data_IF_647803740544
#
_entry.id   IF_647803740544
#
_cell.length_a   1.000
_cell.length_b   1.000
_cell.length_c   1.000
_cell.angle_alpha   90.00
_cell.angle_beta   90.00
_cell.angle_gamma   90.00
#
_symmetry.space_group_name_H-M   'P 1'
#
loop_
_entity.id
_entity.type
_entity.pdbx_description
1 polymer ?
#
# COMPACT_ATOMS: atom_id res chain seq x y z
N UNK A 1 -8.66 28.61 -16.90
CA UNK A 1 -8.92 27.58 -16.11
C UNK A 1 -10.39 27.36 -16.65
N UNK A 2 -10.93 26.06 -16.78
CA UNK A 2 -12.30 25.36 -16.61
C UNK A 2 -12.63 25.24 -15.75
N UNK A 3 -13.51 25.83 -15.59
CA UNK A 3 -13.92 25.56 -13.81
C UNK A 3 -14.74 24.27 -13.71
N UNK A 4 -15.20 23.31 -14.48
CA UNK A 4 -15.49 22.07 -14.28
C UNK A 4 -14.12 20.98 -13.98
N UNK A 5 -13.01 21.51 -14.02
CA UNK A 5 -11.88 20.64 -13.46
C UNK A 5 -11.26 20.85 -12.35
N UNK A 6 -11.71 22.08 -11.44
CA UNK A 6 -11.86 22.16 -9.84
C UNK A 6 -13.05 21.94 -9.20
N UNK A 7 -14.13 20.97 -10.15
CA UNK A 7 -14.81 20.60 -9.05
C UNK A 7 -14.28 19.40 -8.22
N UNK A 8 -14.01 18.25 -9.22
CA UNK A 8 -13.98 17.24 -8.43
C UNK A 8 -12.60 17.70 -6.98
N UNK A 9 -11.22 18.05 -7.69
CA UNK A 9 -10.50 18.39 -6.55
C UNK A 9 -11.16 18.69 -5.41
N UNK A 10 -12.11 19.88 -5.58
CA UNK A 10 -12.35 20.62 -4.71
C UNK A 10 -13.31 20.01 -3.53
N UNK A 11 -14.62 18.84 -4.00
CA UNK A 11 -15.25 17.92 -3.33
C UNK A 11 -14.43 17.23 -2.51
N UNK A 12 -13.04 16.81 -3.39
CA UNK A 12 -12.52 15.45 -1.96
C UNK A 12 -11.57 16.31 -0.88
N UNK A 13 -11.02 17.41 -0.77
CA UNK A 13 -10.95 18.33 -0.46
C UNK A 13 -11.92 18.50 0.79
N UNK A 14 -12.75 18.81 0.07
CA UNK A 14 -14.66 19.33 1.23
C UNK A 14 -14.50 17.94 2.13
N UNK A 15 -14.82 16.37 1.34
CA UNK A 15 -15.15 15.60 1.91
C UNK A 15 -14.09 15.30 2.94
N UNK A 16 -12.85 15.41 2.65
CA UNK A 16 -11.50 14.73 3.96
C UNK A 16 -11.66 16.09 5.02
N UNK A 17 -11.77 17.30 4.85
CA UNK A 17 -12.21 18.33 6.11
C UNK A 17 -13.27 17.41 6.98
N UNK A 18 -14.46 17.56 5.91
CA UNK A 18 -15.77 16.74 6.71
C UNK A 18 -15.29 15.62 7.55
N UNK A 19 -15.10 14.86 7.19
CA UNK A 19 -14.41 13.80 8.11
C UNK A 19 -13.33 14.13 9.06
N UNK A 20 -12.48 15.01 9.41
CA UNK A 20 -11.36 15.22 10.13
C UNK A 20 -12.61 15.80 11.20
N UNK A 21 -13.32 16.65 10.77
CA UNK A 21 -13.98 17.81 12.07
C UNK A 21 -14.35 16.84 13.11
N UNK A 22 -14.97 15.66 13.30
CA UNK A 22 -15.35 14.96 14.11
C UNK A 22 -14.33 14.30 15.13
N UNK A 23 -13.25 13.90 14.15
CA UNK A 23 -12.10 13.08 15.11
C UNK A 23 -11.10 14.37 15.57
N UNK A 24 -11.83 15.88 15.25
CA UNK A 24 -10.91 17.02 16.17
C UNK A 24 -11.73 17.51 17.37
N UNK A 25 -12.89 16.59 17.46
CA UNK A 25 -13.81 17.21 18.45
C UNK A 25 -14.59 16.25 19.04
N UNK A 26 -14.85 15.03 18.63
CA UNK A 26 -14.99 14.10 19.82
C UNK A 26 -14.07 13.16 20.89
N UNK A 27 -12.62 13.17 20.54
CA UNK A 27 -11.89 12.39 21.54
C UNK A 27 -11.17 13.37 22.46
N UNK A 28 -11.90 12.76 23.64
CA UNK A 28 -11.11 13.28 24.80
C UNK A 28 -9.28 13.51 24.94
N UNK A 29 -8.65 12.79 23.64
CA UNK A 29 -7.29 12.40 23.68
C UNK A 29 -6.98 13.29 22.19
N UNK A 30 -6.45 13.89 22.03
CA UNK A 30 -6.31 14.56 20.76
C UNK A 30 -5.62 13.53 19.67
N UNK A 31 -6.52 13.25 18.96
CA UNK A 31 -6.11 12.40 17.65
C UNK A 31 -5.27 13.22 16.67
N UNK A 32 -5.63 14.43 15.76
CA UNK A 32 -4.52 14.82 15.36
C UNK A 32 -3.47 15.29 16.16
N UNK A 33 -2.27 15.18 15.59
CA UNK A 33 -0.80 15.90 15.97
C UNK A 33 -0.49 17.19 16.20
N UNK A 34 -1.36 17.72 15.32
CA UNK A 34 -1.14 19.49 15.29
C UNK A 34 -1.94 19.88 16.87
N UNK A 35 -2.45 19.32 17.03
CA UNK A 35 -3.38 19.86 18.52
C UNK A 35 -2.54 19.02 19.74
N UNK A 36 -1.88 18.45 19.84
CA UNK A 36 -0.89 18.09 20.90
C UNK A 36 0.37 19.02 20.74
N UNK A 37 1.00 19.47 19.50
CA UNK A 37 2.14 20.86 19.32
C UNK A 37 1.51 21.83 19.91
N UNK A 38 0.99 22.28 19.39
CA UNK A 38 0.17 23.78 20.72
C UNK A 38 -1.68 23.54 20.44
N UNK A 39 -1.85 24.35 21.28
CA UNK A 39 -3.76 24.55 21.06
C UNK A 39 -4.18 25.04 19.62
N UNK A 40 -5.23 24.31 19.29
CA UNK A 40 -5.78 24.79 17.93
C UNK A 40 -5.07 24.64 16.21
N UNK A 41 -3.74 23.66 16.93
CA UNK A 41 -2.96 23.09 15.81
C UNK A 41 -3.50 21.89 14.79
N UNK A 42 -4.81 20.84 15.36
CA UNK A 42 -5.63 20.27 14.54
C UNK A 42 -6.42 20.90 14.07
N UNK A 43 -7.11 22.03 14.20
CA UNK A 43 -7.55 23.11 12.80
C UNK A 43 -6.61 23.38 11.74
N UNK A 44 -5.45 24.12 12.09
CA UNK A 44 -4.53 24.03 11.32
C UNK A 44 -3.97 22.68 10.55
N UNK A 45 -4.07 21.81 10.94
CA UNK A 45 -3.47 20.54 10.38
C UNK A 45 -4.17 20.03 9.37
N UNK A 46 -6.02 20.11 10.18
CA UNK A 46 -7.40 19.82 8.79
C UNK A 46 -7.16 21.42 7.76
N UNK A 47 -6.72 22.18 7.73
CA UNK A 47 -6.57 22.96 6.58
C UNK A 47 -5.93 22.05 5.74
N UNK A 48 -4.79 22.02 5.88
CA UNK A 48 -3.20 22.09 5.49
C UNK A 48 -3.59 20.63 4.86
N UNK A 49 -4.14 19.37 5.53
CA UNK A 49 -4.38 18.14 4.86
C UNK A 49 -5.40 18.08 3.67
N UNK A 50 -6.54 19.23 3.75
CA UNK A 50 -7.79 19.24 2.82
C UNK A 50 -6.92 19.76 1.71
N UNK A 51 -6.08 20.86 2.15
CA UNK A 51 -5.07 21.44 0.51
C UNK A 51 -4.69 20.72 -0.05
N UNK A 52 -3.75 19.87 0.95
CA UNK A 52 -2.70 18.59 0.29
C UNK A 52 -3.81 17.77 -0.34
N UNK A 53 -5.02 16.92 0.23
CA UNK A 53 -5.51 16.38 -0.83
C UNK A 53 -6.46 16.96 -1.96
N UNK A 54 -6.62 18.36 -2.04
CA UNK A 54 -7.12 18.76 -3.11
C UNK A 54 -5.77 19.24 -4.08
N UNK A 55 -4.84 19.32 -3.91
CA UNK A 55 -3.89 19.32 -5.19
C UNK A 55 -3.28 17.86 -5.75
N UNK A 56 -3.02 17.23 -4.50
CA UNK A 56 -3.51 15.32 -5.14
C UNK A 56 -4.59 15.33 -6.35
N UNK A 57 -5.65 15.06 -5.90
CA UNK A 57 -6.69 15.27 -6.39
C UNK A 57 -6.30 15.66 -7.78
N UNK A 58 -6.21 17.45 -8.03
CA UNK A 58 -5.79 17.67 -9.54
C UNK A 58 -4.97 17.09 -10.22
N UNK A 59 -3.83 16.69 -9.77
CA UNK A 59 -2.92 16.22 -10.53
C UNK A 59 -2.95 14.78 -9.96
N UNK A 60 -3.94 13.64 -9.72
CA UNK A 60 -3.74 12.44 -10.10
C UNK A 60 -4.62 12.07 -11.28
N UNK A 61 -5.90 13.07 -10.95
CA UNK A 61 -6.91 12.87 -11.88
C UNK A 61 -6.80 12.78 -13.85
N UNK A 62 -5.68 13.29 -14.17
CA UNK A 62 -5.00 12.80 -15.75
C UNK A 62 -4.24 12.01 -15.49
N UNK A 63 -4.25 10.95 -16.30
CA UNK A 63 -3.42 9.45 -16.64
C UNK A 63 -2.16 9.50 -16.96
N UNK A 64 -1.70 10.45 -17.50
CA UNK A 64 -0.28 11.41 -17.60
C UNK A 64 0.05 11.48 -16.67
N UNK A 65 -0.11 12.34 -15.79
CA UNK A 65 1.11 12.62 -14.49
C UNK A 65 0.60 11.74 -12.99
N UNK A 66 -0.74 10.81 -13.74
CA UNK A 66 -0.95 10.07 -12.03
C UNK A 66 0.30 8.86 -11.48
N UNK A 67 1.12 8.32 -12.02
CA UNK A 67 1.98 7.33 -12.11
C UNK A 67 2.82 8.32 -11.13
N UNK A 68 3.37 9.24 -11.35
CA UNK A 68 4.47 9.85 -10.68
C UNK A 68 3.97 10.71 -9.49
N UNK A 69 2.33 11.12 -9.32
CA UNK A 69 1.81 11.81 -8.51
C UNK A 69 1.95 10.83 -7.40
N UNK A 70 1.29 9.89 -7.79
CA UNK A 70 0.93 8.67 -6.94
C UNK A 70 2.32 7.95 -5.92
N UNK A 71 3.06 8.20 -6.79
CA UNK A 71 4.61 7.68 -5.86
C UNK A 71 5.20 8.78 -5.12
N UNK A 72 5.03 9.90 -5.52
CA UNK A 72 5.46 10.99 -4.58
C UNK A 72 4.70 11.37 -3.61
N UNK A 73 3.34 11.46 -3.36
CA UNK A 73 1.96 10.82 -2.30
C UNK A 73 2.59 10.10 -1.55
N UNK A 74 2.91 8.45 -2.37
CA UNK A 74 3.09 7.17 -1.36
C UNK A 74 4.36 7.71 -0.77
N UNK A 75 5.82 7.63 -1.89
CA UNK A 75 7.14 8.44 -0.76
C UNK A 75 6.73 9.22 0.33
N UNK A 76 5.95 10.33 0.27
CA UNK A 76 5.61 10.82 1.15
C UNK A 76 5.30 10.81 2.38
N UNK A 77 4.45 9.34 1.77
CA UNK A 77 3.46 9.03 3.13
C UNK A 77 4.70 7.77 4.18
N UNK A 78 5.35 7.34 3.30
CA UNK A 78 6.44 6.59 4.02
C UNK A 78 8.05 7.39 4.66
N UNK A 79 7.98 8.37 4.30
CA UNK A 79 9.01 9.66 4.75
C UNK A 79 8.23 9.94 5.99
N UNK A 80 7.26 10.58 6.12
CA UNK A 80 6.40 10.83 6.87
C UNK A 80 6.37 10.14 8.03
N UNK A 81 5.69 8.46 7.86
CA UNK A 81 5.85 7.80 9.24
C UNK A 81 6.77 6.95 9.58
N UNK A 82 8.02 7.11 8.84
CA UNK A 82 9.47 6.17 9.38
C UNK A 82 10.35 7.67 9.99
N UNK A 83 9.78 9.30 9.58
CA UNK A 83 9.73 10.10 10.29
C UNK A 83 9.50 10.32 11.39
N UNK A 84 8.11 10.32 11.89
CA UNK A 84 7.48 9.93 12.99
C UNK A 84 7.73 8.89 13.77
N UNK A 85 8.73 7.49 13.78
CA UNK A 85 9.18 6.57 14.49
C UNK A 85 10.54 6.97 14.73
N UNK A 86 11.26 7.94 13.76
CA UNK A 86 12.60 7.91 14.41
C UNK A 86 12.53 9.22 15.51
N UNK A 87 11.75 10.14 15.06
CA UNK A 87 11.46 11.04 16.21
C UNK A 87 11.01 10.61 17.64
N UNK A 88 9.97 9.80 17.39
CA UNK A 88 9.46 8.97 18.51
C UNK A 88 10.79 8.29 19.25
N UNK A 89 11.81 7.32 18.37
CA UNK A 89 12.78 6.69 19.13
C UNK A 89 13.40 7.73 19.58
N UNK A 90 14.36 8.82 19.29
CA UNK A 90 15.46 9.34 19.26
C UNK A 90 15.35 10.51 19.62
N UNK A 91 13.87 11.51 19.82
CA UNK A 91 13.60 12.81 20.36
C UNK A 91 12.37 12.69 21.68
N UNK A 92 10.97 12.31 21.26
CA UNK A 92 9.99 12.31 22.18
C UNK A 92 9.22 11.37 22.33
N UNK A 93 8.57 10.86 23.05
CA UNK A 93 7.52 9.57 23.12
C UNK A 93 6.38 10.61 22.64
N UNK A 94 5.93 11.60 23.07
CA UNK A 94 4.42 12.41 22.07
C UNK A 94 4.40 11.89 20.28
N UNK A 95 5.65 11.52 19.76
CA UNK A 95 5.48 11.24 18.58
C UNK A 95 4.56 9.68 18.65
N UNK A 96 5.02 9.17 19.30
CA UNK A 96 4.34 7.42 19.50
C UNK A 96 3.09 6.86 19.95
N UNK A 97 2.42 6.51 20.01
CA UNK A 97 0.87 6.05 19.67
C UNK A 97 0.81 5.73 21.74
N UNK A 98 0.91 5.31 21.95
CA UNK A 98 1.59 4.52 23.48
C UNK A 98 2.21 4.88 24.31
N UNK A 99 3.50 5.59 24.20
CA UNK A 99 4.72 5.50 25.00
C UNK A 99 5.25 3.79 24.51
N UNK A 100 4.62 3.38 23.99
CA UNK A 100 5.66 2.06 23.99
C UNK A 100 5.92 1.82 22.21
N UNK A 101 7.13 1.00 21.85
CA UNK A 101 7.78 0.91 20.98
C UNK A 101 6.90 0.28 19.94
N UNK A 102 5.72 0.30 18.81
CA UNK A 102 5.47 -0.85 17.86
C UNK A 102 6.13 -0.71 16.72
N UNK A 103 7.26 -2.02 16.28
CA UNK A 103 7.64 -2.04 15.31
C UNK A 103 6.75 -1.85 13.97
N UNK A 104 6.92 -1.04 13.13
CA UNK A 104 5.75 -1.39 12.08
C UNK A 104 6.13 -1.62 10.82
N UNK A 105 5.67 -3.21 10.72
CA UNK A 105 6.31 -4.55 10.04
C UNK A 105 4.64 -4.91 9.43
N UNK A 106 4.64 -5.09 8.48
CA UNK A 106 3.50 -5.30 7.89
C UNK A 106 3.34 -6.66 7.97
N UNK A 107 4.02 -7.55 8.31
CA UNK A 107 3.30 -8.68 8.85
C UNK A 107 2.91 -9.00 9.85
N UNK A 108 3.05 -8.18 11.17
CA UNK A 108 2.84 -8.33 12.00
C UNK A 108 1.16 -7.80 12.21
N UNK A 109 0.38 -7.59 10.98
CA UNK A 109 -0.98 -7.19 10.86
C UNK A 109 -1.34 -8.55 10.89
N UNK A 110 -0.39 -9.45 10.23
CA UNK A 110 -1.07 -10.95 10.47
C UNK A 110 -0.78 -12.21 11.73
N UNK A 111 0.77 -11.52 11.71
CA UNK A 111 0.93 -12.43 12.83
C UNK A 111 1.17 -12.29 14.55
N UNK A 112 0.62 -10.83 14.70
CA UNK A 112 0.20 -10.23 15.46
C UNK A 112 -1.25 -10.80 16.29
N UNK A 113 -2.52 -10.56 15.36
CA UNK A 113 -3.37 -11.12 15.75
C UNK A 113 -3.23 -12.77 16.27
N UNK A 114 -2.50 -13.68 15.35
CA UNK A 114 -2.07 -14.81 15.84
C UNK A 114 -1.33 -15.17 16.93
N UNK A 115 -0.57 -14.66 17.62
CA UNK A 115 0.22 -14.51 18.21
C UNK A 115 -0.34 -14.20 19.76
N UNK A 116 -1.14 -13.26 20.01
CA UNK A 116 -1.45 -12.27 21.28
C UNK A 116 -2.72 -12.51 21.13
N UNK A 117 -3.87 -12.67 20.70
CA UNK A 117 -5.16 -12.62 19.95
C UNK A 117 -5.98 -11.66 20.24
N UNK A 118 -5.02 -10.66 20.46
CA UNK A 118 -5.31 -9.06 20.94
C UNK A 118 -5.03 -7.79 20.03
N UNK A 119 -5.28 -6.50 20.32
CA UNK A 119 -4.87 -5.91 19.30
C UNK A 119 -5.66 -5.77 17.91
N UNK A 120 -7.03 -5.91 18.15
CA UNK A 120 -7.75 -5.67 16.69
C UNK A 120 -7.71 -4.37 15.92
N UNK A 121 -7.50 -3.42 16.15
CA UNK A 121 -7.54 -1.77 15.84
C UNK A 121 -6.77 -1.99 14.26
N UNK A 122 -5.30 -3.04 14.40
CA UNK A 122 -4.70 -2.17 12.87
C UNK A 122 -5.32 -3.37 11.94
N UNK A 123 -5.91 -4.86 12.23
CA UNK A 123 -6.60 -5.48 11.53
C UNK A 123 -7.56 -4.95 10.88
N UNK A 124 -8.42 -4.34 11.68
CA UNK A 124 -10.05 -3.83 11.19
C UNK A 124 -9.87 -2.57 10.37
N UNK A 125 -8.73 -1.73 10.64
CA UNK A 125 -8.49 -0.65 9.63
C UNK A 125 -7.78 -0.83 8.52
N UNK A 126 -6.52 -2.56 8.25
CA UNK A 126 -6.86 -2.35 7.01
C UNK A 126 -7.62 -3.42 6.60
N UNK A 127 -8.56 -4.56 6.89
CA UNK A 127 -9.47 -4.91 6.35
C UNK A 127 -10.63 -3.64 5.21
N UNK A 128 -10.74 -2.53 6.48
CA UNK A 128 -11.74 -1.76 6.36
C UNK A 128 -11.07 -0.94 5.28
N UNK A 129 -10.16 -0.45 5.28
CA UNK A 129 -9.11 0.09 3.83
C UNK A 129 -9.38 -1.06 2.49
N UNK A 130 -9.56 -2.11 2.48
CA UNK A 130 -9.21 -3.17 1.29
C UNK A 130 -10.63 -3.13 0.61
N UNK A 131 -11.67 -2.69 1.97
CA UNK A 131 -13.06 -2.85 1.39
C UNK A 131 -13.60 -1.78 0.58
N UNK A 132 -13.20 -0.26 1.20
CA UNK A 132 -13.00 0.84 0.51
C UNK A 132 -12.40 0.70 -0.89
N UNK A 133 -10.94 0.60 -0.58
CA UNK A 133 -10.25 0.79 -1.65
C UNK A 133 -9.56 -0.33 -3.11
N UNK A 134 -10.25 -1.58 -2.00
CA UNK A 134 -9.74 -2.84 -2.97
C UNK A 134 -8.23 -3.02 -2.42
N UNK A 135 -7.08 -3.70 -3.32
CA UNK A 135 -6.07 -4.14 -3.30
C UNK A 135 -4.97 -2.72 -3.11
N UNK A 136 -5.48 -1.23 -3.48
CA UNK A 136 -5.03 -0.35 -3.39
C UNK A 136 -4.14 -0.18 -1.94
N UNK A 137 -4.65 -0.46 -0.92
CA UNK A 137 -3.39 -0.51 0.28
C UNK A 137 -2.02 -0.52 -0.45
N UNK A 138 -1.66 -1.28 -0.68
CA UNK A 138 0.07 -1.81 -1.36
C UNK A 138 0.39 -0.90 -2.21
N UNK A 139 -0.19 -0.08 -2.90
CA UNK A 139 0.43 0.80 -4.06
C UNK A 139 0.00 2.71 -3.36
N UNK A 140 -1.30 2.54 -2.04
CA UNK A 140 -0.84 4.23 -1.99
C UNK A 140 -0.70 4.29 -0.53
N UNK A 141 -0.83 3.30 0.58
CA UNK A 141 -0.63 2.72 2.12
C UNK A 141 0.35 2.23 2.78
N UNK A 142 1.08 1.48 2.18
CA UNK A 142 2.12 0.69 2.63
C UNK A 142 3.19 1.43 2.31
N UNK A 143 3.64 1.66 3.46
CA UNK A 143 5.26 2.09 3.51
C UNK A 143 6.10 1.42 2.55
N UNK A 144 6.36 0.31 2.85
CA UNK A 144 7.05 -0.48 2.89
C UNK A 144 7.34 -0.66 1.08
N UNK A 145 5.74 -1.07 0.33
CA UNK A 145 5.43 -0.90 -0.93
C UNK A 145 6.04 0.50 -1.64
N UNK A 146 6.18 1.90 -1.32
CA UNK A 146 7.00 2.90 -1.99
C UNK A 146 8.12 2.43 -1.75
N UNK A 147 8.80 2.18 -1.35
CA UNK A 147 10.47 1.48 -1.04
C UNK A 147 11.02 0.45 -2.03
N UNK A 148 9.67 -0.46 -1.98
CA UNK A 148 10.32 -1.29 -3.33
C UNK A 148 9.84 -1.05 -4.54
N UNK A 149 8.63 0.11 -4.79
CA UNK A 149 8.67 0.32 -6.10
C UNK A 149 9.50 1.50 -6.13
N UNK A 150 10.23 2.26 -5.50
CA UNK A 150 11.28 3.70 -5.91
C UNK A 150 12.78 2.52 -5.96
N UNK A 151 12.89 1.32 -6.10
CA UNK A 151 14.33 0.53 -6.02
C UNK A 151 13.55 -0.37 -7.47
N UNK A 152 12.63 -0.63 -7.40
CA UNK A 152 12.19 -1.23 -9.23
C UNK A 152 12.31 -0.36 -9.65
N UNK A 153 11.51 0.84 -9.45
CA UNK A 153 11.90 2.10 -10.55
C UNK A 153 13.26 2.65 -10.60
N UNK A 154 14.52 2.44 -10.08
CA UNK A 154 15.74 2.85 -10.15
C UNK A 154 16.16 1.70 -11.03
N UNK A 155 15.81 0.24 -10.56
CA UNK A 155 16.53 -0.91 -11.43
C UNK A 155 15.80 -1.15 -12.85
N UNK A 156 14.22 -0.64 -12.85
CA UNK A 156 14.04 -0.64 -14.86
C UNK A 156 14.81 0.77 -15.38
N UNK A 157 14.64 1.81 -14.89
CA UNK A 157 15.93 2.63 -15.32
C UNK A 157 17.07 1.95 -16.01
N UNK A 158 18.07 2.01 -14.77
CA UNK A 158 19.30 1.07 -15.51
C UNK A 158 19.15 0.42 -16.24
N UNK A 159 17.98 -0.59 -15.72
CA UNK A 159 17.89 -1.78 -17.22
C UNK A 159 17.65 -1.65 -18.81
N UNK A 160 17.36 -0.40 -18.95
CA UNK A 160 16.24 0.54 -20.28
C UNK A 160 17.82 0.91 -20.36
N UNK A 161 19.12 1.27 -20.03
CA UNK A 161 20.07 0.78 -20.86
C UNK A 161 20.82 -0.13 -21.07
N UNK A 162 20.70 -1.46 -21.09
CA UNK A 162 21.03 -2.97 -20.64
C UNK A 162 20.01 -3.88 -21.31
N UNK A 163 20.65 -4.80 -21.81
CA UNK A 163 19.94 -6.25 -22.18
C UNK A 163 19.19 -6.55 -21.38
N UNK A 164 17.82 -6.77 -22.09
CA UNK A 164 16.52 -6.68 -21.31
C UNK A 164 15.86 -7.84 -20.97
N UNK A 165 16.16 -9.27 -21.72
CA UNK A 165 16.03 -10.59 -22.13
C UNK A 165 16.11 -11.09 -20.55
N UNK A 166 17.29 -10.55 -19.70
CA UNK A 166 17.45 -11.56 -18.54
C UNK A 166 15.72 -10.81 -17.66
N UNK A 167 15.54 -9.58 -17.50
CA UNK A 167 14.12 -9.08 -16.94
C UNK A 167 13.12 -9.74 -17.94
N UNK A 168 12.47 -10.07 -18.69
CA UNK A 168 12.00 -11.17 -19.32
C UNK A 168 11.38 -12.29 -18.76
N UNK A 169 13.04 -13.32 -18.28
CA UNK A 169 12.96 -14.48 -17.72
C UNK A 169 12.52 -14.43 -16.21
N UNK A 170 13.41 -13.66 -15.63
CA UNK A 170 13.13 -13.34 -14.42
C UNK A 170 11.12 -13.18 -14.31
N UNK A 171 10.86 -12.26 -14.79
CA UNK A 171 9.24 -12.05 -14.57
C UNK A 171 8.42 -13.14 -14.62
N UNK A 172 8.88 -14.23 -15.87
CA UNK A 172 8.00 -15.36 -16.11
C UNK A 172 8.22 -15.87 -15.26
N UNK A 173 9.26 -16.45 -14.50
CA UNK A 173 9.97 -17.14 -13.95
C UNK A 173 8.83 -16.85 -12.16
N UNK A 174 9.17 -16.09 -12.25
CA UNK A 174 8.49 -15.00 -10.82
C UNK A 174 6.82 -15.33 -10.80
N UNK A 175 6.33 -15.60 -12.61
CA UNK A 175 4.69 -15.70 -12.49
C UNK A 175 4.15 -17.03 -12.34
N UNK A 176 5.20 -18.09 -12.36
CA UNK A 176 4.68 -19.34 -12.11
C UNK A 176 4.75 -19.84 -10.81
N UNK A 177 5.68 -19.06 -10.24
CA UNK A 177 6.29 -19.52 -8.51
C UNK A 177 5.75 -18.57 -7.84
N UNK A 178 5.45 -17.11 -8.39
CA UNK A 178 4.84 -16.63 -7.16
C UNK A 178 3.18 -17.09 -6.39
N UNK A 179 2.58 -18.05 -7.26
CA UNK A 179 1.37 -18.35 -5.85
C UNK A 179 2.04 -18.92 -5.00
N UNK A 180 2.71 -20.22 -5.48
CA UNK A 180 3.07 -20.95 -4.26
C UNK A 180 4.09 -20.24 -3.36
N UNK A 181 5.46 -19.76 -3.49
CA UNK A 181 6.06 -18.80 -2.84
C UNK A 181 5.37 -17.81 -1.69
N UNK A 182 4.12 -17.33 -2.13
CA UNK A 182 3.14 -16.39 -1.81
C UNK A 182 2.23 -17.26 -0.09
N UNK A 183 2.13 -18.33 -0.59
CA UNK A 183 1.10 -19.28 -0.12
C UNK A 183 2.25 -20.01 1.11
N UNK A 184 3.58 -19.82 0.43
CA UNK A 184 4.11 -20.39 1.30
C UNK A 184 5.04 -19.71 2.69
N UNK A 185 5.24 -18.51 2.07
CA UNK A 185 5.94 -17.16 3.10
C UNK A 185 4.56 -17.00 4.37
N UNK A 186 3.15 -16.96 3.62
CA UNK A 186 2.14 -17.00 4.57
C UNK A 186 1.99 -17.85 5.78
N UNK A 187 2.02 -19.32 5.19
CA UNK A 187 2.13 -20.10 5.83
C UNK A 187 3.02 -20.53 6.93
N UNK A 188 4.81 -19.92 6.25
CA UNK A 188 5.62 -20.32 7.27
C UNK A 188 4.99 -19.06 8.45
N UNK A 189 4.98 -17.69 8.40
CA UNK A 189 5.05 -16.85 9.02
C UNK A 189 3.22 -16.85 9.95
N UNK A 190 2.07 -17.78 9.84
CA UNK A 190 1.37 -18.03 10.50
C UNK A 190 1.72 -19.09 11.38
N UNK A 191 2.83 -20.13 11.11
CA UNK A 191 3.04 -21.11 11.70
C UNK A 191 4.15 -20.81 13.01
N UNK A 192 4.75 -20.14 12.45
CA UNK A 192 6.19 -19.56 13.11
C UNK A 192 5.36 -18.70 14.13
N UNK A 193 4.10 -17.68 14.29
CA UNK A 193 3.27 -17.26 15.37
C UNK A 193 2.60 -18.35 16.20
N UNK A 194 2.10 -18.64 15.27
CA UNK A 194 1.23 -20.43 16.38
C UNK A 194 2.36 -20.55 17.47
N UNK A 195 3.73 -21.32 16.53
CA UNK A 195 4.43 -22.11 17.63
C UNK A 195 5.26 -21.37 18.51
N UNK A 196 5.36 -20.19 18.40
CA UNK A 196 5.69 -19.29 19.39
C UNK A 196 4.84 -18.96 20.33
N UNK A 197 3.06 -19.04 19.84
CA UNK A 197 2.08 -18.95 20.73
C UNK A 197 2.15 -20.01 21.62
N UNK A 198 2.52 -21.24 21.15
CA UNK A 198 2.23 -22.34 22.04
C UNK A 198 3.43 -23.25 23.11
N UNK A 199 4.52 -22.38 22.31
CA UNK A 199 5.67 -21.89 23.41
C UNK A 199 5.36 -21.21 24.43
N UNK A 200 4.83 -20.29 24.03
CA UNK A 200 4.50 -19.16 25.37
C UNK A 200 3.67 -19.48 26.31
N UNK A 201 3.86 -21.02 27.30
CA UNK A 201 3.09 -21.46 28.07
C UNK A 201 2.78 -20.41 29.65
N UNK A 202 2.44 -20.88 30.54
CA UNK A 202 1.38 -20.21 31.55
C UNK A 202 2.51 -19.81 32.58
N UNK A 203 3.73 -19.73 32.64
CA UNK A 203 4.80 -19.78 33.79
C UNK A 203 5.28 -17.93 33.15
N UNK A 204 4.98 -17.58 34.14
CA UNK A 204 5.18 -16.04 34.71
C UNK A 204 6.56 -15.36 34.51
N UNK A 205 8.05 -16.58 34.93
CA UNK A 205 9.05 -15.88 34.45
C UNK A 205 10.04 -16.50 33.29
N UNK A 206 8.92 -17.14 32.64
CA UNK A 206 9.01 -17.30 30.42
C UNK A 206 8.75 -16.25 30.06
N UNK A 207 8.07 -15.07 30.42
CA UNK A 207 7.47 -14.04 29.39
C UNK A 207 8.46 -13.07 28.72
N UNK A 208 9.15 -12.94 29.35
CA UNK A 208 10.48 -12.06 29.34
C UNK A 208 11.46 -12.97 28.08
N UNK A 209 11.98 -13.86 28.22
CA UNK A 209 12.56 -14.70 27.21
C UNK A 209 11.81 -14.86 25.70
N UNK A 210 10.74 -15.07 25.78
CA UNK A 210 10.21 -15.71 24.40
C UNK A 210 9.89 -14.05 23.65
N UNK A 211 9.36 -13.09 24.83
CA UNK A 211 8.63 -11.66 24.30
C UNK A 211 9.67 -11.13 22.80
N UNK A 212 11.25 -11.32 23.74
CA UNK A 212 12.21 -11.16 22.62
C UNK A 212 12.37 -11.47 21.32
N UNK A 213 12.29 -12.80 21.65
CA UNK A 213 11.98 -13.78 20.30
C UNK A 213 11.31 -13.31 19.08
N UNK A 214 10.09 -13.36 19.50
CA UNK A 214 9.12 -13.05 18.78
C UNK A 214 9.33 -11.60 18.09
N UNK A 215 10.14 -10.27 18.95
CA UNK A 215 10.51 -9.57 18.17
C UNK A 215 11.61 -9.45 17.65
N UNK A 216 12.55 -10.23 17.90
CA UNK A 216 13.58 -10.91 16.97
C UNK A 216 13.14 -11.57 15.53
N UNK A 217 12.37 -12.39 15.86
CA UNK A 217 11.77 -12.73 14.47
C UNK A 217 11.24 -11.90 13.36
N UNK A 218 10.71 -10.92 13.53
CA UNK A 218 10.05 -9.90 13.32
C UNK A 218 11.26 -8.57 12.60
N UNK A 219 12.21 -8.54 13.62
CA UNK A 219 13.13 -7.63 13.15
C UNK A 219 13.95 -8.13 12.11
N UNK A 220 14.14 -9.60 12.07
CA UNK A 220 15.14 -10.72 11.00
C UNK A 220 14.07 -10.74 9.81
N UNK A 221 12.69 -10.61 9.73
CA UNK A 221 11.78 -10.87 8.47
C UNK A 221 11.62 -9.54 8.03
N UNK A 222 11.74 -8.43 8.97
CA UNK A 222 12.15 -6.88 8.51
C UNK A 222 13.42 -6.81 7.55
N UNK A 223 14.74 -7.15 7.88
CA UNK A 223 15.67 -6.93 7.62
C UNK A 223 15.91 -7.98 6.41
N UNK A 224 15.46 -9.08 5.93
CA UNK A 224 15.57 -9.71 4.81
C UNK A 224 14.70 -9.04 3.79
N UNK A 225 13.28 -8.44 4.53
CA UNK A 225 12.16 -7.35 3.15
C UNK A 225 12.93 -6.62 3.24
N UNK A 226 13.87 -5.69 3.51
CA UNK A 226 14.51 -5.14 2.99
C UNK A 226 15.87 -5.12 1.94
N UNK A 227 16.84 -6.46 2.48
CA UNK A 227 17.59 -6.72 1.71
C UNK A 227 17.30 -7.30 0.36
N UNK A 228 15.76 -8.21 0.35
CA UNK A 228 15.39 -8.08 -0.87
C UNK A 228 14.62 -6.93 -1.78
N UNK A 229 14.13 -6.18 -1.41
CA UNK A 229 13.77 -4.49 -2.03
C UNK A 229 15.67 -4.20 -2.81
N UNK A 230 16.42 -3.97 -1.69
CA UNK A 230 17.70 -3.54 -2.17
C UNK A 230 18.33 -4.34 -3.15
N UNK A 231 18.13 -5.47 -3.19
CA UNK A 231 19.16 -6.72 -3.86
C UNK A 231 18.09 -6.98 -5.57
N UNK A 232 17.08 -7.76 -4.38
CA UNK A 232 16.51 -8.18 -5.66
C UNK A 232 15.75 -7.54 -6.52
N UNK A 233 14.54 -6.59 -6.29
CA UNK A 233 13.78 -5.70 -6.54
C UNK A 233 14.78 -4.67 -7.13
N UNK A 234 15.41 -3.72 -6.60
CA UNK A 234 16.21 -2.93 -7.81
C UNK A 234 16.96 -3.92 -8.50
N UNK A 235 17.84 -4.86 -9.00
CA UNK A 235 18.40 -5.49 -9.80
C UNK A 235 17.38 -5.95 -10.65
N UNK A 236 16.13 -6.12 -10.42
CA UNK A 236 15.17 -6.97 -11.63
C UNK A 236 14.00 -5.66 -11.82
N UNK A 237 14.14 -4.50 -11.35
CA UNK A 237 13.52 -3.72 -11.58
C UNK A 237 11.68 -3.82 -11.76
N UNK A 238 11.45 -4.71 -10.15
CA UNK A 238 9.62 -5.54 -10.29
C UNK A 238 10.09 -5.40 -8.49
N UNK A 239 8.85 -5.29 -7.96
CA UNK A 239 8.21 -5.25 -7.00
C UNK A 239 8.29 -6.74 -5.97
N UNK A 240 9.71 -7.09 -5.74
CA UNK A 240 9.65 -8.53 -5.61
C UNK A 240 9.39 -8.48 -4.18
N UNK A 241 9.69 -8.24 -3.25
CA UNK A 241 9.45 -7.84 -1.23
C UNK A 241 7.51 -7.94 -1.69
N UNK A 242 7.29 -7.13 -2.30
CA UNK A 242 5.36 -7.43 -2.04
C UNK A 242 4.70 -7.85 -2.80
N UNK A 243 5.85 -8.88 -3.77
CA UNK A 243 5.30 -9.67 -4.91
C UNK A 243 5.42 -11.38 -3.96
N UNK A 244 6.15 -11.11 -3.68
CA UNK A 244 7.05 -12.94 -3.35
C UNK A 244 6.74 -12.91 -1.33
N UNK A 245 7.33 -12.01 -0.95
CA UNK A 245 8.10 -11.98 0.15
C UNK A 245 6.63 -11.94 1.43
N UNK A 246 6.06 -10.57 0.85
CA UNK A 246 5.29 -9.95 1.72
C UNK A 246 3.63 -10.70 2.01
N UNK A 247 3.65 -11.03 3.46
CA UNK A 247 2.46 -11.91 3.60
C UNK A 247 1.07 -10.98 3.46
N UNK A 248 1.19 -10.27 4.05
CA UNK A 248 -0.08 -9.45 3.73
C UNK A 248 -0.17 -9.42 1.97
N UNK A 249 0.66 -9.11 1.54
CA UNK A 249 0.05 -9.27 0.15
C UNK A 249 -0.29 -10.21 -0.58
N UNK A 250 -0.72 -11.38 0.34
CA UNK A 250 -1.21 -12.71 -0.24
C UNK A 250 -2.43 -12.14 0.52
N UNK A 251 -2.62 -11.84 1.18
CA UNK A 251 -3.78 -11.81 2.16
C UNK A 251 -4.66 -10.28 1.41
N UNK A 252 -4.12 -9.78 1.00
CA UNK A 252 -4.82 -8.61 0.12
C UNK A 252 -5.21 -9.07 -1.17
N UNK A 253 -4.60 -9.59 -1.54
CA UNK A 253 -4.90 -10.78 -3.26
C UNK A 253 -5.89 -11.71 -3.50
N UNK A 254 -5.78 -12.02 -1.94
CA UNK A 254 -7.29 -12.98 -1.58
C UNK A 254 -8.57 -11.92 -1.15
N UNK A 255 -8.37 -10.93 -0.58
CA UNK A 255 -9.64 -10.10 0.20
C UNK A 255 -9.92 -8.82 -1.15
N UNK A 256 -9.29 -9.02 -2.31
CA UNK A 256 -9.77 -7.96 -3.27
C UNK A 256 -11.01 -8.30 -3.68
N UNK A 257 -11.34 -9.50 -3.70
CA UNK A 257 -12.76 -10.05 -4.18
C UNK A 257 -13.89 -9.09 -3.40
N UNK A 258 -13.65 -8.81 -1.87
CA UNK A 258 -14.69 -8.06 -1.44
C UNK A 258 -14.89 -6.91 -1.42
N UNK A 259 -13.75 -6.51 -2.28
CA UNK A 259 -14.16 -4.71 -2.61
C UNK A 259 -15.46 -4.57 -3.62
N UNK A 260 -15.68 -3.79 -3.44
CA UNK A 260 -17.05 -3.60 -5.03
C UNK A 260 -16.24 -2.82 -6.25
N UNK A 261 -15.24 -2.45 -5.69
CA UNK A 261 -14.43 -2.44 -7.27
C UNK A 261 -13.56 -3.05 -7.97
N UNK A 262 -13.56 -3.16 -9.41
CA UNK A 262 -12.70 -4.11 -9.81
C UNK A 262 -11.93 -3.54 -11.03
N UNK A 263 -11.07 -4.37 -11.64
CA UNK A 263 -9.82 -3.38 -12.79
C UNK A 263 -10.11 -4.38 -14.04
N UNK A 264 -10.26 -4.10 -15.09
CA UNK A 264 -10.22 -4.76 -16.05
C UNK A 264 -9.86 -4.44 -17.56
N UNK A 265 -9.77 -5.56 -18.40
CA UNK A 265 -9.34 -5.40 -19.83
C UNK A 265 -10.87 -4.57 -20.85
N UNK A 266 -11.12 -4.18 -21.16
CA UNK A 266 -12.22 -3.58 -22.10
C UNK A 266 -11.65 -4.43 -23.39
N UNK A 267 -12.15 -5.56 -23.95
CA UNK A 267 -12.09 -6.75 -24.46
C UNK A 267 -12.19 -6.44 -26.14
N UNK A 268 -12.73 -5.48 -26.58
CA UNK A 268 -13.10 -4.12 -27.90
C UNK A 268 -12.41 -3.68 -28.15
N UNK A 269 -11.68 -2.99 -26.98
CA UNK A 269 -10.65 -1.74 -27.36
C UNK A 269 -9.13 -2.49 -27.47
N UNK A 270 -8.75 -4.18 -27.20
CA UNK A 270 -7.77 -4.07 -26.50
C UNK A 270 -7.06 -4.99 -27.61
N UNK A 271 -6.00 -4.61 -28.47
CA UNK A 271 -5.05 -5.14 -29.52
C UNK A 271 -4.35 -6.19 -28.96
N UNK A 272 -3.66 -6.69 -27.70
CA UNK A 272 -2.81 -7.29 -27.39
C UNK A 272 -1.46 -7.16 -27.55
N UNK A 273 -1.14 -5.90 -27.57
CA UNK A 273 0.26 -5.18 -28.06
C UNK A 273 1.34 -5.26 -27.11
N UNK A 274 0.78 -6.05 -25.13
CA UNK A 274 1.39 -6.13 -24.26
C UNK A 274 1.83 -4.75 -23.90
N UNK A 275 2.17 -3.68 -23.92
CA UNK A 275 3.00 -2.50 -24.09
C UNK A 275 2.70 -1.93 -22.16
N UNK A 276 1.52 -2.68 -21.67
CA UNK A 276 1.28 -2.39 -20.78
C UNK A 276 1.72 -3.88 -19.40
N UNK A 277 2.31 -4.86 -20.03
CA UNK A 277 3.02 -6.03 -19.18
C UNK A 277 4.48 -5.30 -18.68
N UNK A 278 5.58 -4.51 -19.74
CA UNK A 278 6.31 -4.22 -18.61
C UNK A 278 6.40 -2.76 -17.88
N UNK A 279 5.39 -2.16 -17.60
CA UNK A 279 4.60 -1.46 -17.25
C UNK A 279 4.03 -1.40 -15.37
N UNK A 280 3.74 -2.48 -15.52
CA UNK A 280 3.76 -3.63 -14.16
C UNK A 280 4.55 -3.95 -13.29
N UNK A 281 4.69 -3.13 -12.80
CA UNK A 281 5.84 -3.34 -11.39
C UNK A 281 5.71 -4.80 -10.51
N UNK A 282 4.59 -4.59 -10.28
CA UNK A 282 4.22 -5.78 -9.19
C UNK A 282 3.70 -7.26 -10.30
N UNK A 283 4.23 -7.33 -11.90
CA UNK A 283 4.03 -8.78 -12.51
C UNK A 283 2.87 -9.34 -12.64
N UNK A 284 2.12 -8.49 -12.18
CA UNK A 284 0.19 -9.20 -12.53
C UNK A 284 0.01 -9.65 -13.68
N UNK A 285 0.29 -8.84 -14.60
CA UNK A 285 -0.21 -8.59 -16.09
C UNK A 285 0.78 -10.24 -16.97
N UNK A 286 -0.19 -10.56 -17.64
CA UNK A 286 0.85 -11.83 -19.04
C UNK A 286 0.06 -11.81 -19.91
N UNK A 287 0.60 -12.90 -20.33
CA UNK A 287 -0.11 -13.73 -21.83
C UNK A 287 -0.69 -14.68 -21.47
N UNK A 288 -2.00 -14.78 -22.03
CA UNK A 288 -2.38 -16.49 -21.92
C UNK A 288 -2.39 -17.34 -23.36
N UNK A 289 -2.70 -18.26 -23.24
CA UNK A 289 -1.78 -19.67 -24.66
C UNK A 289 -2.78 -18.84 -25.56
N UNK A 290 -3.71 -18.51 -25.63
CA UNK A 290 -4.52 -17.40 -27.05
C UNK A 290 -3.98 -16.58 -27.45
N UNK A 291 -2.71 -15.76 -26.57
CA UNK A 291 -1.84 -14.57 -26.77
C UNK A 291 -3.04 -13.44 -26.44
N UNK A 292 -3.95 -13.43 -25.68
CA UNK A 292 -4.85 -12.32 -24.81
C UNK A 292 -3.48 -11.91 -23.03
N UNK A 293 -4.47 -10.48 -23.70
CA UNK A 293 -3.75 -10.18 -21.99
C UNK A 293 -4.69 -10.53 -21.06
N UNK A 294 -4.46 -10.76 -19.45
CA UNK A 294 -4.45 -11.33 -18.79
C UNK A 294 -4.34 -10.75 -17.21
N UNK A 295 -4.99 -10.45 -16.42
CA UNK A 295 -4.98 -9.60 -14.97
C UNK A 295 -4.82 -10.36 -14.21
N UNK A 296 -4.04 -11.44 -13.55
CA UNK A 296 -3.40 -12.50 -12.62
C UNK A 296 -3.44 -11.65 -11.40
N UNK A 297 -3.78 -12.29 -10.45
CA UNK A 297 -3.29 -11.97 -8.59
C UNK A 297 -2.14 -11.91 -8.54
N UNK A 298 -2.51 -10.47 -7.71
CA UNK A 298 -1.10 -9.97 -7.73
C UNK A 298 -1.42 -7.70 -7.97
N UNK A 299 -2.80 -7.86 -9.14
CA UNK A 299 -2.55 -6.89 -9.20
C UNK A 299 -3.42 -6.15 -7.75
N UNK A 300 -2.76 -4.37 -7.87
CA UNK A 300 -3.08 -3.78 -6.40
C UNK A 300 -4.13 -2.61 -6.82
N UNK A 301 -4.38 -2.42 -8.13
CA UNK A 301 -5.13 -1.53 -8.84
C UNK A 301 -4.46 -0.24 -8.67
N UNK A 302 -3.21 0.28 -9.01
CA UNK A 302 -2.47 1.25 -8.99
C UNK A 302 -2.40 1.92 -10.52
N UNK A 303 -3.00 1.57 -11.61
CA UNK A 303 -3.41 2.22 -12.70
C UNK A 303 -1.91 2.91 -13.68
N UNK A 304 -0.98 2.04 -12.86
CA UNK A 304 0.32 2.76 -13.88
C UNK A 304 0.19 1.85 -15.22
N UNK A 305 0.00 0.97 -15.43
CA UNK A 305 -0.60 0.66 -16.71
C UNK A 305 -1.06 1.07 -17.59
N UNK A 306 -2.09 1.97 -16.85
CA UNK A 306 -3.14 2.89 -18.09
C UNK A 306 -2.54 4.05 -18.87
N UNK A 307 -1.46 4.29 -18.42
CA UNK A 307 -0.53 5.78 -19.29
C UNK A 307 0.10 4.66 -20.25
N UNK A 308 0.53 3.12 -20.10
CA UNK A 308 1.18 2.98 -21.34
C UNK A 308 0.39 2.22 -21.89
N UNK A 309 -1.16 2.21 -21.99
CA UNK A 309 -2.20 1.50 -22.56
C UNK A 309 -2.36 2.44 -24.34
N UNK A 310 -2.16 2.80 -25.34
CA UNK A 310 -2.19 3.55 -26.86
C UNK A 310 -3.69 3.31 -26.88
N UNK A 311 -4.26 2.06 -26.10
CA UNK A 311 -5.60 1.83 -26.67
C UNK A 311 -6.56 2.45 -25.59
N UNK A 312 -6.67 2.91 -24.30
CA UNK A 312 -7.11 3.18 -23.71
C UNK A 312 -8.42 1.73 -22.70
N UNK A 313 -7.81 0.79 -23.30
CA UNK A 313 -8.41 -0.73 -23.32
C UNK A 313 -7.89 -1.33 -21.71
N UNK A 314 -7.74 -0.55 -20.68
CA UNK A 314 -7.42 -0.90 -19.32
C UNK A 314 -8.82 0.12 -18.74
N UNK A 315 -9.56 -0.27 -17.52
CA UNK A 315 -10.38 0.38 -16.67
C UNK A 315 -10.82 -0.04 -15.27
N UNK A 316 -11.24 0.88 -14.47
CA UNK A 316 -11.88 0.59 -13.07
C UNK A 316 -13.41 0.22 -13.47
N UNK A 317 -14.27 -0.62 -12.74
CA UNK A 317 -15.39 -0.81 -12.72
C UNK A 317 -15.85 -0.92 -10.93
N UNK A 318 -17.09 -0.40 -10.87
CA UNK A 318 -18.26 -0.01 -9.69
C UNK A 318 -19.04 -0.05 -9.82
N UNK A 319 -19.96 -1.12 -9.35
CA UNK A 319 -21.52 -1.40 -9.48
C UNK A 319 -22.43 -0.36 -10.75
N UNK A 320 -22.10 -1.18 -12.08
CA UNK A 320 -22.31 -0.84 -13.28
C UNK A 320 -22.41 0.64 -13.88
N UNK A 321 -21.56 1.26 -12.78
CA UNK A 321 -20.72 2.64 -13.40
C UNK A 321 -20.16 2.80 -13.94
N UNK A 322 -20.31 3.51 -15.44
CA UNK A 322 -19.04 4.02 -16.42
C UNK A 322 -17.85 3.96 -15.60
N UNK A 323 -16.90 3.38 -16.96
CA UNK A 323 -15.38 3.17 -16.42
C UNK A 323 -14.76 4.39 -15.81
N UNK A 324 -14.74 5.55 -16.67
CA UNK A 324 -14.57 6.53 -16.27
C UNK A 324 -14.73 7.46 -14.59
N UNK A 325 -16.00 6.94 -14.64
CA UNK A 325 -16.90 7.35 -13.41
C UNK A 325 -16.26 6.34 -12.35
N UNK A 326 -16.01 5.01 -12.66
CA UNK A 326 -15.60 4.34 -11.37
C UNK A 326 -13.76 4.71 -10.77
N UNK A 327 -13.48 4.64 -12.45
CA UNK A 327 -11.98 5.82 -11.79
C UNK A 327 -11.67 6.98 -11.12
N UNK A 328 -12.84 7.77 -11.37
CA UNK A 328 -12.81 9.16 -10.68
C UNK A 328 -13.24 8.68 -9.23
N UNK A 329 -13.96 8.31 -9.16
CA UNK A 329 -14.96 7.56 -7.57
C UNK A 329 -13.66 6.52 -6.97
N UNK A 330 -12.74 5.79 -7.74
CA UNK A 330 -11.40 5.04 -6.86
C UNK A 330 -10.40 6.00 -7.17
N UNK A 331 -10.18 6.84 -7.44
CA UNK A 331 -9.03 8.16 -7.10
C UNK A 331 -9.66 8.90 -6.11
N UNK A 332 -10.75 8.95 -5.75
CA UNK A 332 -11.08 10.25 -4.67
C UNK A 332 -10.98 9.30 -3.16
N UNK A 333 -11.84 7.83 -3.48
CA UNK A 333 -11.26 7.25 -2.36
C UNK A 333 -10.04 7.12 -1.76
N UNK A 334 -9.28 6.56 -2.91
CA UNK A 334 -7.71 6.02 -2.62
C UNK A 334 -6.97 7.73 -2.19
N UNK A 335 -7.60 8.81 -2.50
CA UNK A 335 -6.99 10.40 -2.13
C UNK A 335 -7.43 10.32 -0.51
N UNK A 336 -8.52 10.11 -0.69
CA UNK A 336 -9.35 10.38 0.97
C UNK A 336 -8.73 9.67 2.00
N UNK A 337 -8.42 8.34 1.68
CA UNK A 337 -7.91 7.30 2.75
C UNK A 337 -6.70 7.45 2.65
N UNK A 338 -5.57 8.02 1.92
CA UNK A 338 -4.50 8.32 2.09
C UNK A 338 -4.30 9.74 2.97
N UNK A 339 -5.07 10.69 2.80
CA UNK A 339 -4.90 11.96 3.28
C UNK A 339 -5.19 11.61 5.03
N UNK A 340 -6.62 10.75 5.00
CA UNK A 340 -6.95 10.53 6.51
C UNK A 340 -5.76 9.56 7.17
N UNK A 341 -5.25 8.34 6.48
CA UNK A 341 -3.92 8.18 6.97
C UNK A 341 -2.93 8.87 7.70
N UNK A 342 -2.43 9.81 6.60
CA UNK A 342 -1.27 11.14 6.61
C UNK A 342 -1.52 11.63 8.16
N UNK A 343 -2.86 11.91 8.10
CA UNK A 343 -3.50 12.85 9.24
C UNK A 343 -3.69 12.10 10.55
N UNK A 344 -3.74 10.94 10.89
CA UNK A 344 -4.15 10.26 11.91
C UNK A 344 -3.15 9.19 12.39
N UNK A 345 -1.85 8.92 10.84
CA UNK A 345 -1.01 7.81 11.17
C UNK A 345 -0.47 8.21 12.53
N UNK A 346 0.04 7.40 13.41
CA UNK A 346 1.10 7.34 14.60
C UNK A 346 1.60 5.97 14.56
N UNK A 347 2.82 6.15 14.97
CA UNK A 347 3.67 4.85 15.17
C UNK A 347 3.80 3.88 16.48
#
# INVERSE_FOLDING_TARGET
>A
MNTRQLIFPTIVAAIVALLMVPVQVMPERALLMGERLFAGGGWVQIVMVSGYSFLLARYMLPRESRSVWRNRSWMLFTLFFYGQLALGIFGDSLFLLTGKLHLPIPAVIVAGPVYRFSSWFMPILFFSAILLAGPAWCSHLCYFGALDSAAARVGAKRKRAGNGSKRRVFRDWMWRWKPILRVGVLMAVVAVALVLRLMRGTGDGVISLFQDTAALWAILFFAIGLLIILLISMRWGIMAHCTVWCPVGTVVNFMKYLSPFRFDVKRSECTSCMKCIPACNYAAMNRDSQGKLVIGNGCTYCGDCLTACPHNALEYRFFGMRGESAERLWIAVTIILHALFLAIARV
#
